data_IF_492133300159
#
_entry.id   IF_492133300159
#
_cell.length_a   1.000
_cell.length_b   1.000
_cell.length_c   1.000
_cell.angle_alpha   90.00
_cell.angle_beta   90.00
_cell.angle_gamma   90.00
#
_symmetry.space_group_name_H-M   'P 1'
#
loop_
_entity.id
_entity.type
_entity.pdbx_description
1 polymer ?
#
# COMPACT_ATOMS: atom_id res chain seq x y z
N UNK A 1 6.02 -15.02 4.51
CA UNK A 1 5.46 -13.60 3.71
C UNK A 1 5.27 -12.33 4.15
N UNK A 2 5.61 -11.54 3.89
CA UNK A 2 5.59 -10.02 4.42
C UNK A 2 4.82 -9.14 3.45
N UNK A 3 3.77 -8.54 4.34
CA UNK A 3 3.27 -6.94 2.99
C UNK A 3 3.60 -6.09 3.56
N UNK A 4 3.73 -4.90 2.77
CA UNK A 4 4.41 -3.49 2.57
C UNK A 4 2.77 -2.53 2.42
N UNK A 5 2.58 -1.86 3.40
CA UNK A 5 1.26 -0.81 2.89
C UNK A 5 1.61 0.75 3.29
N UNK A 6 1.43 1.26 2.54
CA UNK A 6 1.42 2.68 2.98
C UNK A 6 0.55 3.10 3.70
N UNK A 7 -0.68 2.61 4.45
CA UNK A 7 -1.05 2.70 5.22
C UNK A 7 0.17 3.55 6.98
N UNK A 8 -0.21 4.04 7.37
CA UNK A 8 -0.29 4.09 9.11
C UNK A 8 -0.07 3.49 9.56
N UNK A 9 0.96 3.14 11.13
CA UNK A 9 0.70 2.03 11.72
C UNK A 9 -0.27 1.49 12.26
N UNK A 10 -1.36 2.91 12.47
CA UNK A 10 -2.52 2.50 13.35
C UNK A 10 -3.20 2.11 12.36
N UNK A 11 -3.40 2.23 11.41
CA UNK A 11 -4.50 2.04 10.44
C UNK A 11 -3.90 0.45 9.98
N UNK A 12 -2.92 0.42 9.46
CA UNK A 12 -1.51 -1.20 9.17
C UNK A 12 -2.40 -2.38 10.36
N UNK A 13 -2.01 -1.95 11.71
CA UNK A 13 -2.60 -2.51 13.07
C UNK A 13 -4.22 -2.88 12.70
N UNK A 14 -5.38 -1.98 12.91
CA UNK A 14 -6.59 -2.26 12.73
C UNK A 14 -6.85 -2.91 11.39
N UNK A 15 -6.44 -2.81 10.21
CA UNK A 15 -6.32 -3.45 9.05
C UNK A 15 -5.76 -4.85 9.04
N UNK A 16 -4.47 -5.07 9.87
CA UNK A 16 -4.22 -6.64 10.07
C UNK A 16 -5.03 -7.09 10.90
N UNK A 17 -6.12 -6.46 12.03
CA UNK A 17 -6.81 -7.48 13.06
C UNK A 17 -8.00 -7.34 12.46
N UNK A 18 -8.70 -6.50 11.48
CA UNK A 18 -10.27 -6.94 10.38
C UNK A 18 -9.57 -7.78 9.89
N UNK A 19 -8.76 -8.25 9.20
CA UNK A 19 -8.32 -9.39 7.98
C UNK A 19 -7.61 -10.04 8.37
N UNK A 20 -6.86 -10.72 9.45
CA UNK A 20 -6.25 -11.62 10.12
C UNK A 20 -5.07 -12.53 9.43
N UNK A 21 -4.23 -11.66 8.43
CA UNK A 21 -3.72 -12.33 7.40
C UNK A 21 -2.15 -13.23 8.13
N UNK A 22 -2.11 -14.35 7.89
CA UNK A 22 -1.21 -15.80 8.40
C UNK A 22 0.45 -15.22 8.34
N UNK A 23 0.40 -13.71 7.96
CA UNK A 23 1.80 -12.89 7.36
C UNK A 23 1.78 -11.71 8.16
N UNK A 24 3.12 -11.18 8.26
CA UNK A 24 3.26 -9.54 9.01
C UNK A 24 2.94 -9.02 7.83
N UNK A 25 2.53 -7.40 8.40
CA UNK A 25 1.97 -6.39 7.90
C UNK A 25 3.03 -4.97 7.91
N UNK A 26 3.76 -4.30 7.58
CA UNK A 26 4.81 -3.23 7.87
C UNK A 26 4.32 -2.02 7.33
N UNK A 27 4.47 -0.76 7.67
CA UNK A 27 3.78 0.54 7.09
C UNK A 27 5.41 0.97 6.32
N UNK A 28 5.09 1.25 5.47
CA UNK A 28 5.79 2.89 4.81
C UNK A 28 4.92 3.80 3.82
N UNK A 29 4.53 4.38 5.18
CA UNK A 29 3.70 5.48 4.60
C UNK A 29 3.75 6.78 3.53
N UNK A 30 5.04 6.67 3.50
CA UNK A 30 5.83 7.57 1.97
C UNK A 30 5.97 6.68 0.87
N UNK A 31 5.66 5.37 0.83
CA UNK A 31 6.24 4.24 0.03
C UNK A 31 7.79 4.31 -0.39
N UNK A 32 8.60 5.02 0.52
CA UNK A 32 10.21 4.62 0.44
C UNK A 32 10.67 3.24 -0.28
N UNK A 33 10.01 2.55 0.26
CA UNK A 33 10.35 0.65 -0.66
C UNK A 33 10.13 0.98 -1.79
N UNK A 34 8.73 0.97 -2.25
CA UNK A 34 8.18 0.83 -3.63
C UNK A 34 8.34 2.11 -4.41
N UNK A 35 8.48 3.13 -4.13
CA UNK A 35 9.28 4.19 -4.86
C UNK A 35 10.30 4.17 -5.76
N UNK A 36 11.30 3.77 -4.54
CA UNK A 36 12.65 3.06 -5.22
C UNK A 36 12.84 2.55 -6.52
N UNK A 37 11.90 1.29 -6.75
CA UNK A 37 11.55 0.54 -7.40
C UNK A 37 10.22 0.95 -8.69
N UNK A 38 9.97 2.74 -8.75
CA UNK A 38 8.95 2.87 -9.67
C UNK A 38 7.58 1.92 -9.21
N UNK A 39 7.50 1.82 -8.23
CA UNK A 39 6.21 0.61 -7.91
C UNK A 39 4.89 0.93 -7.07
N UNK A 40 5.17 2.51 -6.95
CA UNK A 40 3.93 3.81 -6.59
C UNK A 40 3.73 4.39 -7.40
N UNK A 41 2.32 5.08 -7.23
CA UNK A 41 2.40 6.16 -7.96
C UNK A 41 1.59 7.08 -7.53
N UNK A 42 2.04 8.63 -7.29
CA UNK A 42 0.88 9.69 -6.53
C UNK A 42 -0.04 9.57 -7.34
N UNK A 43 -1.32 9.93 -6.99
CA UNK A 43 -2.87 9.80 -7.21
C UNK A 43 -3.18 11.21 -7.45
N UNK A 44 -3.63 11.07 -8.80
CA UNK A 44 -4.15 12.47 -9.29
C UNK A 44 -4.95 12.99 -8.86
N UNK A 45 -4.85 14.52 -8.15
CA UNK A 45 -6.19 15.56 -7.86
C UNK A 45 -7.57 14.90 -8.00
N UNK A 46 -7.93 15.01 -9.11
CA UNK A 46 -9.36 14.74 -9.20
C UNK A 46 -9.58 13.26 -8.91
N UNK A 47 -8.88 12.32 -8.63
CA UNK A 47 -9.12 10.82 -8.09
C UNK A 47 -8.59 10.95 -6.92
N UNK A 48 -8.06 11.41 -6.20
CA UNK A 48 -7.95 11.30 -4.94
C UNK A 48 -9.10 11.97 -3.83
N UNK A 49 -9.84 13.44 -4.95
CA UNK A 49 -11.25 13.64 -4.65
C UNK A 49 -12.13 13.03 -4.89
N UNK A 50 -11.94 12.57 -5.83
CA UNK A 50 -12.83 11.20 -6.15
C UNK A 50 -13.28 10.33 -4.85
N UNK A 51 -12.13 9.45 -4.63
CA UNK A 51 -12.05 8.26 -3.49
C UNK A 51 -12.70 9.25 -2.05
N UNK A 52 -11.97 10.03 -2.38
CA UNK A 52 -12.48 11.49 -0.67
C UNK A 52 -14.27 11.34 -0.72
N UNK A 53 -14.32 11.57 -1.58
CA UNK A 53 -16.21 11.85 -1.72
C UNK A 53 -17.05 10.93 -1.86
N UNK A 54 -16.26 9.79 -2.85
CA UNK A 54 -17.16 8.96 -2.81
C UNK A 54 -17.11 7.62 -2.02
N UNK A 55 -15.63 7.25 -1.81
CA UNK A 55 -15.77 6.20 -0.62
C UNK A 55 -14.84 6.33 0.91
N UNK A 56 -15.26 7.59 1.16
CA UNK A 56 -14.91 8.26 2.44
C UNK A 56 -13.50 8.33 2.77
N UNK A 57 -12.51 7.98 2.01
CA UNK A 57 -11.26 7.35 1.70
C UNK A 57 -10.60 9.16 1.58
N UNK A 58 -9.73 9.77 2.30
CA UNK A 58 -8.76 10.31 2.35
C UNK A 58 -7.26 9.75 2.58
N UNK A 59 -6.99 9.53 1.60
CA UNK A 59 -6.01 9.25 1.40
C UNK A 59 -4.48 9.64 2.16
N UNK A 60 -4.20 10.68 2.29
CA UNK A 60 -3.27 11.81 2.75
C UNK A 60 -3.21 11.51 4.13
N UNK A 61 -4.72 11.51 4.39
CA UNK A 61 -5.30 11.05 6.20
C UNK A 61 -4.91 9.79 6.66
N UNK A 62 -5.42 8.84 5.40
CA UNK A 62 -5.12 7.24 6.05
C UNK A 62 -3.71 6.82 6.16
N UNK A 63 -3.24 7.41 5.44
CA UNK A 63 -2.04 6.91 5.02
C UNK A 63 -0.70 7.81 5.88
N UNK A 64 -0.92 9.10 6.70
CA UNK A 64 -0.55 9.61 7.12
C UNK A 64 0.72 10.18 6.36
N UNK A 65 0.74 10.57 5.41
CA UNK A 65 1.48 10.72 4.61
C UNK A 65 1.76 12.28 3.64
N UNK A 66 2.81 12.56 3.15
CA UNK A 66 2.53 14.18 2.88
C UNK A 66 1.82 14.20 1.23
N UNK A 67 1.45 13.37 0.42
CA UNK A 67 0.96 13.23 -0.93
C UNK A 67 0.31 11.87 -0.59
N UNK A 68 -0.43 11.95 -2.02
CA UNK A 68 -1.51 11.02 -2.02
C UNK A 68 -1.16 10.12 -2.98
N UNK A 69 -0.05 8.52 -2.22
CA UNK A 69 -0.07 8.17 -3.26
C UNK A 69 -0.35 6.13 -2.65
N UNK A 70 -0.69 5.69 -3.85
CA UNK A 70 -0.57 4.68 -3.94
C UNK A 70 0.06 3.54 -4.34
N UNK A 71 0.51 2.36 -4.18
CA UNK A 71 1.09 1.46 -4.36
C UNK A 71 0.91 0.27 -5.68
N UNK A 72 0.99 0.31 -6.40
CA UNK A 72 1.41 -0.69 -7.45
C UNK A 72 0.99 -2.32 -6.31
N UNK A 73 -0.11 -2.97 -6.94
CA UNK A 73 0.01 -4.40 -6.15
C UNK A 73 0.74 -5.21 -6.66
N UNK A 74 1.67 -5.99 -5.72
CA UNK A 74 2.88 -6.41 -6.22
C UNK A 74 3.19 -7.44 -5.75
N UNK A 75 3.48 -8.94 -6.01
CA UNK A 75 4.04 -9.96 -5.01
C UNK A 75 5.72 -9.90 -5.29
N UNK A 76 6.60 -9.85 -4.65
CA UNK A 76 7.99 -10.40 -4.67
C UNK A 76 8.72 -11.45 -4.40
N UNK A 77 9.43 -12.26 -4.70
CA UNK A 77 10.37 -13.20 -4.24
C UNK A 77 11.67 -12.47 -4.09
N UNK A 78 12.15 -12.58 -3.48
CA UNK A 78 13.30 -11.44 -2.62
C UNK A 78 14.62 -13.08 -2.33
N UNK A 79 15.20 -13.13 -3.70
CA UNK A 79 16.29 -14.40 -2.37
C UNK A 79 17.74 -13.58 -2.03
N UNK A 80 18.34 -14.20 -1.04
CA UNK A 80 19.63 -13.81 -0.22
C UNK A 80 20.43 -12.83 -1.13
N UNK A 81 20.45 -12.92 -2.95
CA UNK A 81 21.64 -12.11 -3.60
C UNK A 81 20.62 -10.95 -3.97
N UNK A 82 19.22 -10.84 -3.26
CA UNK A 82 18.83 -9.45 -3.80
C UNK A 82 18.29 -9.55 -5.70
N UNK A 83 17.72 -10.79 -5.83
CA UNK A 83 17.66 -10.71 -7.33
C UNK A 83 15.71 -11.07 -7.04
N UNK A 84 15.54 -9.72 -7.25
CA UNK A 84 13.94 -9.80 -7.54
C UNK A 84 13.31 -10.41 -8.38
N UNK A 85 12.33 -11.41 -8.21
CA UNK A 85 11.38 -12.38 -9.51
C UNK A 85 10.06 -11.10 -9.21
N UNK A 86 9.81 -11.02 -9.93
CA UNK A 86 8.38 -10.00 -10.16
C UNK A 86 7.02 -11.56 -10.20
N UNK A 87 6.38 -11.68 -9.29
CA UNK A 87 5.12 -12.19 -9.29
C UNK A 87 4.10 -11.28 -9.41
N UNK A 88 3.10 -10.99 -10.92
CA UNK A 88 2.37 -10.36 -10.62
C UNK A 88 1.14 -11.31 -10.52
N UNK A 89 0.78 -11.50 -9.32
CA UNK A 89 -0.80 -11.15 -8.71
C UNK A 89 -1.60 -10.24 -8.47
N UNK A 90 -2.46 -10.33 -9.45
CA UNK A 90 -3.66 -8.92 -9.21
C UNK A 90 -3.93 -9.40 -7.84
N UNK A 91 -3.56 -9.08 -6.90
CA UNK A 91 -5.04 -8.61 -5.32
C UNK A 91 -5.95 -7.98 -5.31
N UNK A 92 -7.26 -7.82 -5.51
CA UNK A 92 -7.88 -6.65 -5.33
C UNK A 92 -7.86 -6.37 -4.00
N UNK A 93 -7.08 -5.25 -3.32
CA UNK A 93 -7.89 -4.85 -2.32
C UNK A 93 -9.27 -4.30 -2.21
N UNK A 94 -9.74 -4.93 -1.69
CA UNK A 94 -11.58 -4.58 -1.50
C UNK A 94 -11.55 -3.30 -0.52
N UNK A 95 -11.79 -2.15 -1.48
CA UNK A 95 -12.16 -1.13 -0.49
C UNK A 95 -13.27 -0.94 0.13
N UNK A 96 -14.21 -1.71 1.02
CA UNK A 96 -14.97 -1.72 2.11
C UNK A 96 -14.87 -3.15 3.16
#
# INVERSE_FOLDING_TARGET
MIAVSTESPDNSLSSKEKYDPPFLVLSDRNSHVTSADKKAYEVPEYLAETLKGVLGLDLIRYNDADVAILPVPATFIIDKKESFNLLLKIQTIRLV
#
